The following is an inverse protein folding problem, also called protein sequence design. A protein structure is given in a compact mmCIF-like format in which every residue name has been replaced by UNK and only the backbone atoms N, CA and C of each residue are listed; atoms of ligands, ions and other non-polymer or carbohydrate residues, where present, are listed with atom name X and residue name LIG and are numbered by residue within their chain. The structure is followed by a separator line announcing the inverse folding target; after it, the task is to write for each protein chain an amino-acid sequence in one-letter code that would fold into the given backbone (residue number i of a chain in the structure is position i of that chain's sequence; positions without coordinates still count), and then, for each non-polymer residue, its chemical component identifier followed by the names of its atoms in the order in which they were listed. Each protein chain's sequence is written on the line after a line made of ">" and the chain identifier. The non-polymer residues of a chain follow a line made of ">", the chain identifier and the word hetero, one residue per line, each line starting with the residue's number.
data_IF_244149464268
#
_entry.id   IF_244149464268
#
_cell.length_a   1.000
_cell.length_b   1.000
_cell.length_c   1.000
_cell.angle_alpha   90.00
_cell.angle_beta   90.00
_cell.angle_gamma   90.00
#
_symmetry.space_group_name_H-M   'P 1'
#
loop_
_entity.id
_entity.type
_entity.pdbx_description
1 polymer ?
#
# COMPACT_ATOMS: atom_id res chain seq x y z
N UNK A 1 21.12 -3.64 -76.46
CA UNK A 1 22.32 -3.97 -75.59
C UNK A 1 22.08 -3.47 -74.52
N UNK A 2 21.76 -4.06 -73.65
CA UNK A 2 21.83 -2.90 -72.00
C UNK A 2 22.29 -2.36 -71.52
N UNK A 3 20.91 -1.49 -71.01
CA UNK A 3 20.94 -0.32 -70.45
C UNK A 3 21.66 -0.63 -68.79
N UNK A 4 22.43 0.89 -68.44
CA UNK A 4 22.91 1.04 -66.76
C UNK A 4 21.90 0.25 -65.90
N UNK A 5 21.65 -0.55 -64.88
CA UNK A 5 21.72 -1.49 -64.05
C UNK A 5 22.66 -1.63 -62.64
N UNK A 6 23.24 -0.87 -62.07
CA UNK A 6 24.25 -0.48 -61.74
C UNK A 6 24.34 0.65 -61.09
N UNK A 7 23.36 1.31 -59.88
CA UNK A 7 23.26 1.99 -59.25
C UNK A 7 21.92 2.30 -57.94
N UNK A 8 21.59 1.25 -57.68
CA UNK A 8 20.39 1.08 -56.90
C UNK A 8 20.47 0.46 -56.14
N UNK A 9 21.13 -0.44 -55.10
CA UNK A 9 20.63 -0.22 -53.66
C UNK A 9 21.60 0.18 -52.21
N UNK A 10 22.15 0.90 -51.90
CA UNK A 10 22.72 0.83 -50.67
C UNK A 10 22.72 2.25 -50.32
N UNK A 11 21.62 2.50 -49.58
CA UNK A 11 21.19 3.52 -48.92
C UNK A 11 22.10 3.51 -47.26
N UNK A 12 23.58 3.49 -47.63
CA UNK A 12 24.65 3.99 -45.98
C UNK A 12 23.85 4.86 -45.43
N UNK A 13 23.37 4.57 -43.87
CA UNK A 13 22.80 5.57 -43.13
C UNK A 13 23.83 5.79 -42.50
N UNK A 14 24.84 7.04 -43.00
CA UNK A 14 26.17 7.35 -42.65
C UNK A 14 25.73 8.66 -41.20
N UNK A 15 26.39 7.61 -39.74
CA UNK A 15 26.18 8.44 -38.82
C UNK A 15 27.02 9.76 -38.47
N UNK A 16 26.66 10.96 -38.56
CA UNK A 16 27.73 11.93 -38.37
C UNK A 16 27.88 12.51 -37.10
N UNK A 17 28.99 13.04 -36.60
CA UNK A 17 29.26 13.41 -35.02
C UNK A 17 28.04 13.72 -34.60
N UNK A 18 27.36 15.02 -35.33
CA UNK A 18 26.48 15.62 -35.20
C UNK A 18 25.21 15.20 -34.23
N UNK A 19 24.74 13.87 -35.37
CA UNK A 19 23.46 13.32 -34.73
C UNK A 19 23.94 12.43 -33.35
N UNK A 20 24.95 11.82 -33.70
CA UNK A 20 25.43 11.21 -32.26
C UNK A 20 25.16 12.41 -31.19
N UNK A 21 25.87 13.28 -30.56
CA UNK A 21 25.61 14.62 -29.91
C UNK A 21 24.49 14.59 -29.74
N UNK A 22 23.67 14.75 -30.66
CA UNK A 22 22.32 14.97 -30.64
C UNK A 22 21.24 14.18 -30.06
N UNK A 23 21.93 12.50 -29.91
CA UNK A 23 20.73 11.72 -29.80
C UNK A 23 21.49 11.23 -28.30
N UNK A 24 23.06 11.48 -27.78
CA UNK A 24 23.67 11.46 -26.44
C UNK A 24 22.96 12.74 -25.75
N UNK A 25 22.72 13.26 -26.23
CA UNK A 25 22.25 15.05 -25.28
C UNK A 25 20.71 15.03 -25.04
N UNK A 26 20.04 14.58 -25.86
CA UNK A 26 18.59 14.07 -25.99
C UNK A 26 18.39 12.59 -24.88
N UNK A 27 19.33 11.64 -24.94
CA UNK A 27 19.43 10.76 -23.96
C UNK A 27 19.39 10.84 -22.56
N UNK A 28 20.62 11.83 -22.76
CA UNK A 28 20.89 11.96 -21.64
C UNK A 28 20.06 12.99 -19.97
N UNK A 29 19.49 13.91 -20.87
CA UNK A 29 18.11 14.66 -20.47
C UNK A 29 16.86 14.28 -20.05
N UNK A 30 16.53 12.86 -20.85
CA UNK A 30 15.86 12.13 -20.93
C UNK A 30 15.92 10.90 -19.62
N UNK A 31 16.60 10.36 -19.35
CA UNK A 31 17.23 9.85 -18.34
C UNK A 31 17.36 10.61 -16.76
N UNK A 32 18.04 11.90 -16.78
CA UNK A 32 17.87 12.53 -15.66
C UNK A 32 16.89 12.74 -15.06
N UNK A 33 15.65 13.21 -16.36
CA UNK A 33 14.29 13.70 -15.74
C UNK A 33 13.34 12.49 -15.86
N UNK A 34 13.74 11.25 -15.98
CA UNK A 34 12.92 9.83 -15.53
C UNK A 34 13.23 9.60 -14.32
N UNK A 35 15.00 9.79 -13.80
CA UNK A 35 15.18 9.55 -12.76
C UNK A 35 15.04 10.26 -11.38
N UNK A 36 15.09 11.66 -11.62
CA UNK A 36 13.98 12.87 -10.74
C UNK A 36 12.75 12.73 -10.74
N UNK A 37 12.01 12.25 -11.66
CA UNK A 37 10.62 12.41 -11.77
C UNK A 37 10.19 11.28 -10.84
N UNK A 38 10.60 9.71 -11.07
CA UNK A 38 10.61 8.65 -10.43
C UNK A 38 11.20 9.13 -8.92
N UNK A 39 12.14 9.50 -8.27
CA UNK A 39 12.24 9.73 -6.89
C UNK A 39 11.22 11.00 -6.50
N UNK A 40 10.90 11.68 -7.05
CA UNK A 40 9.53 12.36 -6.56
C UNK A 40 7.99 11.73 -6.78
N UNK A 41 7.84 10.84 -7.51
CA UNK A 41 6.47 10.05 -7.75
C UNK A 41 6.52 8.75 -6.82
N UNK A 42 7.66 8.31 -6.51
CA UNK A 42 7.75 7.17 -5.96
C UNK A 42 7.57 7.11 -4.05
N UNK A 43 7.50 7.83 -3.61
CA UNK A 43 7.26 8.50 -2.48
C UNK A 43 5.45 8.80 -1.98
N UNK A 44 4.23 7.86 -3.00
CA UNK A 44 2.75 7.94 -2.86
C UNK A 44 2.72 7.18 -1.20
N UNK A 45 2.30 7.53 -0.37
CA UNK A 45 2.14 7.03 1.19
C UNK A 45 1.14 5.41 0.36
N UNK A 46 0.98 4.35 0.68
CA UNK A 46 0.35 3.65 0.60
C UNK A 46 -0.83 3.89 0.91
N UNK A 47 -2.37 4.15 0.17
CA UNK A 47 -3.68 4.51 0.24
C UNK A 47 -4.07 3.22 0.80
N UNK A 48 -4.15 2.95 2.36
CA UNK A 48 -5.23 2.37 2.91
C UNK A 48 -6.50 2.44 2.72
N UNK A 49 -7.44 1.69 2.30
CA UNK A 49 -9.08 1.76 3.11
C UNK A 49 -9.29 1.55 4.29
N UNK A 50 -9.63 2.98 4.93
CA UNK A 50 -9.95 3.16 6.67
C UNK A 50 -11.27 3.66 6.67
N UNK A 51 -11.70 2.83 7.92
CA UNK A 51 -12.69 3.02 8.84
C UNK A 51 -12.29 4.24 9.59
N UNK A 52 -13.21 5.21 10.11
CA UNK A 52 -13.36 6.10 11.09
C UNK A 52 -15.06 6.14 11.28
N UNK A 53 -14.91 6.01 13.21
CA UNK A 53 -16.09 6.20 13.73
C UNK A 53 -16.00 7.02 15.25
N UNK A 54 -16.88 7.51 15.24
CA UNK A 54 -17.38 8.29 16.82
C UNK A 54 -18.02 7.44 17.88
N UNK A 55 -17.83 7.33 19.23
CA UNK A 55 -18.55 7.13 20.27
C UNK A 55 -18.02 7.99 20.93
N UNK A 56 -19.42 7.95 22.10
CA UNK A 56 -19.63 8.55 23.04
C UNK A 56 -18.86 8.36 24.23
N UNK A 57 -18.24 6.97 24.32
CA UNK A 57 -17.26 6.49 25.17
C UNK A 57 -17.26 4.72 25.08
N UNK A 58 -15.51 4.75 25.47
CA UNK A 58 -15.25 3.34 25.51
C UNK A 58 -15.95 2.00 25.68
N UNK A 59 -16.90 2.24 27.18
CA UNK A 59 -17.81 1.36 27.35
C UNK A 59 -19.39 1.13 26.11
N UNK A 60 -19.04 1.88 24.93
CA UNK A 60 -20.14 1.88 24.00
C UNK A 60 -20.23 0.04 23.32
N UNK A 61 -20.96 -0.55 22.39
CA UNK A 61 -20.64 -1.79 22.06
C UNK A 61 -19.58 -1.61 20.91
N UNK A 62 -18.51 -1.76 21.34
CA UNK A 62 -17.38 -1.79 20.19
C UNK A 62 -17.57 -2.34 19.16
N UNK A 63 -17.91 -4.00 19.58
CA UNK A 63 -17.94 -5.20 18.67
C UNK A 63 -18.53 -4.60 17.38
N UNK A 64 -20.00 -3.88 17.88
CA UNK A 64 -20.71 -3.71 16.77
C UNK A 64 -20.10 -2.40 15.83
N UNK A 65 -19.60 -2.01 16.49
CA UNK A 65 -19.07 -0.46 15.41
C UNK A 65 -17.35 -1.20 14.59
N UNK A 66 -16.61 -2.09 15.20
CA UNK A 66 -15.99 -2.57 14.33
C UNK A 66 -16.59 -3.62 13.14
N UNK A 67 -17.58 -4.52 13.83
CA UNK A 67 -18.35 -5.43 12.66
C UNK A 67 -19.06 -4.47 11.34
N UNK A 68 -19.54 -2.96 11.93
CA UNK A 68 -20.12 -2.65 10.99
C UNK A 68 -18.65 -1.83 9.93
N UNK A 69 -17.54 -1.69 10.48
CA UNK A 69 -16.37 -0.83 10.32
C UNK A 69 -15.32 -2.25 8.80
N UNK A 70 -16.00 -3.77 9.33
CA UNK A 70 -15.71 -4.23 8.53
C UNK A 70 -16.49 -4.41 7.30
N UNK A 71 -17.42 -4.68 7.49
CA UNK A 71 -18.39 -4.63 6.40
C UNK A 71 -18.72 -3.34 5.51
N UNK A 72 -17.86 -1.86 6.01
CA UNK A 72 -17.62 -1.19 5.14
C UNK A 72 -16.62 -1.23 4.48
N UNK A 73 -15.57 -2.11 4.88
CA UNK A 73 -13.96 -1.84 4.03
C UNK A 73 -14.18 -3.42 3.25
N UNK A 74 -15.46 -3.73 3.31
CA UNK A 74 -15.43 -5.42 2.67
C UNK A 74 -14.76 -6.27 3.13
N UNK A 75 -14.49 -6.09 4.43
CA UNK A 75 -14.11 -7.66 5.22
C UNK A 75 -15.14 -8.56 6.01
N UNK A 76 -15.21 -9.75 5.47
CA UNK A 76 -15.93 -10.59 5.77
C UNK A 76 -15.75 -11.92 6.35
N UNK A 77 -16.45 -12.78 6.62
CA UNK A 77 -16.37 -14.50 7.15
C UNK A 77 -15.31 -15.21 6.40
N UNK A 78 -15.26 -14.38 4.95
CA UNK A 78 -14.82 -15.70 4.34
C UNK A 78 -13.53 -15.11 4.49
N UNK A 79 -13.16 -14.06 4.73
CA UNK A 79 -11.50 -13.86 4.41
C UNK A 79 -10.97 -14.07 5.85
N UNK A 80 -11.49 -14.14 6.98
CA UNK A 80 -11.24 -14.30 8.31
C UNK A 80 -11.68 -16.31 8.65
N UNK A 81 -12.71 -16.89 8.15
CA UNK A 81 -12.51 -17.93 8.93
C UNK A 81 -11.65 -18.71 8.85
N UNK A 82 -11.23 -19.70 10.05
CA UNK A 82 -10.23 -20.40 10.03
C UNK A 82 -8.85 -19.67 10.29
N UNK A 83 -8.84 -18.49 10.35
CA UNK A 83 -7.10 -17.50 10.24
C UNK A 83 -7.00 -17.36 11.76
N UNK A 84 -5.53 -17.40 12.25
CA UNK A 84 -5.20 -16.85 13.27
C UNK A 84 -4.61 -15.59 13.19
N UNK A 85 -5.15 -14.79 13.83
CA UNK A 85 -5.23 -13.61 13.74
C UNK A 85 -4.14 -12.46 14.92
N UNK A 86 -3.30 -11.80 14.62
CA UNK A 86 -2.71 -11.21 15.20
C UNK A 86 -3.01 -9.19 15.61
N UNK A 87 -3.59 -9.28 16.28
CA UNK A 87 -3.70 -7.88 16.72
C UNK A 87 -2.34 -6.70 17.35
N UNK A 88 -2.01 -5.66 17.13
CA UNK A 88 -1.13 -4.61 16.94
C UNK A 88 -1.32 -3.91 17.55
N UNK A 89 -1.92 -3.57 18.85
CA UNK A 89 -2.71 -2.26 19.21
C UNK A 89 -1.02 -1.40 19.81
N UNK A 90 -0.82 0.01 19.95
CA UNK A 90 -0.16 0.56 20.00
C UNK A 90 -0.31 0.33 22.08
N UNK A 91 0.35 -0.53 22.51
CA UNK A 91 0.16 -0.52 24.22
C UNK A 91 1.77 0.19 24.24
N UNK A 92 1.24 1.42 25.38
CA UNK A 92 2.86 1.77 25.72
C UNK A 92 2.00 2.07 27.70
N UNK A 93 2.92 1.71 28.45
CA UNK A 93 3.20 1.54 29.67
C UNK A 93 1.47 0.75 30.36
N UNK A 94 1.45 -0.41 29.60
CA UNK A 94 -0.44 -0.83 30.24
C UNK A 94 0.23 -1.21 31.95
N UNK A 95 -0.74 0.24 32.66
CA UNK A 95 -0.62 -0.46 34.27
C UNK A 95 -2.12 -0.59 34.37
N UNK A 96 -2.48 -1.50 35.50
CA UNK A 96 -3.89 -1.64 36.15
C UNK A 96 -3.88 -0.49 36.43
N UNK A 97 -5.38 -0.28 36.38
CA UNK A 97 -6.82 1.05 37.08
C UNK A 97 -5.69 2.36 36.76
N UNK A 98 -4.72 2.37 35.61
CA UNK A 98 -4.34 3.51 35.08
C UNK A 98 -5.53 3.78 33.48
N UNK A 99 -5.90 5.20 33.34
CA UNK A 99 -5.93 5.37 31.99
C UNK A 99 -4.73 4.97 30.71
N UNK A 100 -5.53 4.03 29.62
CA UNK A 100 -4.20 3.90 28.84
C UNK A 100 -4.17 4.80 27.74
N UNK A 101 -2.45 4.51 27.42
CA UNK A 101 -1.98 6.24 26.72
C UNK A 101 -2.46 5.92 25.32
N UNK A 102 -2.85 5.19 24.53
CA UNK A 102 -2.73 5.00 23.02
C UNK A 102 -3.81 4.14 22.91
N UNK A 103 -3.88 3.27 23.78
CA UNK A 103 -5.34 2.04 23.14
C UNK A 103 -5.93 1.22 24.16
N UNK A 104 -7.37 1.62 24.75
CA UNK A 104 -8.43 1.41 25.49
C UNK A 104 -8.56 -0.29 25.45
N UNK A 105 -8.46 -1.04 26.88
CA UNK A 105 -8.79 -2.35 26.44
C UNK A 105 -9.75 -2.92 25.77
N UNK A 106 -10.91 -2.16 26.12
CA UNK A 106 -12.13 -1.95 25.63
C UNK A 106 -12.44 -2.00 23.61
N UNK A 107 -11.87 -1.60 23.63
CA UNK A 107 -11.15 -1.37 22.15
C UNK A 107 -10.88 -2.81 21.50
N UNK A 108 -9.62 -3.20 22.40
CA UNK A 108 -9.01 -4.67 21.98
C UNK A 108 -10.09 -5.83 22.10
N UNK A 109 -10.58 -5.69 23.22
CA UNK A 109 -11.73 -6.57 23.12
C UNK A 109 -12.88 -6.91 22.01
N UNK A 110 -13.01 -5.59 21.68
CA UNK A 110 -13.91 -5.24 21.17
C UNK A 110 -13.95 -6.04 19.07
N UNK A 111 -12.39 -5.73 19.16
CA UNK A 111 -11.64 -5.78 18.12
C UNK A 111 -11.30 -7.36 17.81
N UNK A 112 -10.97 -8.22 19.14
CA UNK A 112 -11.21 -9.72 19.52
C UNK A 112 -12.04 -10.31 19.48
N UNK A 113 -13.53 -9.94 19.72
CA UNK A 113 -14.49 -10.59 19.29
C UNK A 113 -15.41 -10.45 18.15
N UNK A 114 -15.17 -9.06 17.57
CA UNK A 114 -15.58 -8.77 16.06
C UNK A 114 -14.94 -9.93 15.48
N UNK A 115 -13.54 -10.31 15.14
CA UNK A 115 -12.81 -11.63 14.59
C UNK A 115 -13.05 -12.67 14.87
N UNK A 116 -13.59 -13.55 16.27
CA UNK A 116 -13.72 -14.61 16.31
C UNK A 116 -15.40 -14.64 16.46
N UNK A 117 -15.95 -13.32 15.89
CA UNK A 117 -17.75 -13.81 15.72
C UNK A 117 -17.88 -13.71 14.05
N UNK A 118 -16.81 -13.59 13.50
CA UNK A 118 -16.78 -13.96 12.11
C UNK A 118 -15.68 -15.33 11.43
N UNK A 119 -15.49 -16.24 12.98
CA UNK A 119 -15.46 -16.99 12.58
C UNK A 119 -13.49 -17.72 12.58
N UNK A 120 -12.80 -16.43 13.19
CA UNK A 120 -11.54 -16.52 13.23
C UNK A 120 -10.97 -17.71 14.32
N UNK A 121 -9.73 -18.58 13.80
CA UNK A 121 -9.83 -19.52 14.69
C UNK A 121 -9.23 -19.09 15.95
N UNK A 122 -8.11 -18.32 16.12
CA UNK A 122 -7.46 -17.54 17.44
C UNK A 122 -6.97 -16.36 16.76
N UNK A 123 -7.05 -15.27 18.04
CA UNK A 123 -6.77 -13.94 18.12
C UNK A 123 -5.79 -13.69 18.95
N UNK A 124 -4.73 -13.61 18.69
CA UNK A 124 -3.32 -12.64 19.72
C UNK A 124 -3.34 -11.81 19.46
N UNK A 125 -2.79 -11.39 20.84
CA UNK A 125 -2.75 -9.67 21.33
C UNK A 125 -1.51 -9.14 21.23
N UNK A 126 -0.38 -8.79 20.38
CA UNK A 126 0.77 -8.75 20.69
C UNK A 126 0.96 -7.16 21.25
N UNK A 127 2.18 -7.10 22.04
CA UNK A 127 2.97 -6.25 22.46
C UNK A 127 4.20 -6.30 21.77
N UNK A 128 4.84 -5.14 21.30
CA UNK A 128 5.92 -5.01 20.04
C UNK A 128 7.04 -5.97 20.19
#
# INVERSE_FOLDING_TARGET
>A
MINNDESAIKAETSWTRRKFLKIIGAGSVAAVGGILLGRFAGHGDAKAATFIASVSSYDSEMRKILLSGFQQLGISSKEIKGKRILLKPNLVEPRQYLEHINTHPLVIRGAVEAFLSLGAAEVFVAEG
#
